data_IF_391519266043
#
_entry.id   IF_391519266043
#
_cell.length_a   1.000
_cell.length_b   1.000
_cell.length_c   1.000
_cell.angle_alpha   90.00
_cell.angle_beta   90.00
_cell.angle_gamma   90.00
#
_symmetry.space_group_name_H-M   'P 1'
#
loop_
_entity.id
_entity.type
_entity.pdbx_description
1 polymer ?
#
# COMPACT_ATOMS: atom_id res chain seq x y z
N UNK A 1 -18.31 -1.16 28.08
CA UNK A 1 -18.37 -0.69 26.87
C UNK A 1 -17.21 -1.03 26.05
N UNK A 2 -17.34 -1.35 24.86
CA UNK A 2 -15.83 -0.97 24.21
C UNK A 2 -15.16 0.14 24.14
N UNK A 3 -14.25 0.31 24.50
CA UNK A 3 -13.24 1.63 24.37
C UNK A 3 -13.37 2.16 23.52
N UNK A 4 -13.42 3.75 22.99
CA UNK A 4 -12.93 4.51 22.30
C UNK A 4 -11.43 4.39 21.26
N UNK A 5 -11.67 4.35 20.17
CA UNK A 5 -10.69 4.21 19.44
C UNK A 5 -10.31 6.08 18.50
N UNK A 6 -9.21 6.58 18.54
CA UNK A 6 -9.13 7.38 17.26
C UNK A 6 -7.77 6.64 16.39
N UNK A 7 -8.43 6.85 14.96
CA UNK A 7 -7.35 6.64 13.77
C UNK A 7 -6.64 7.71 13.35
N UNK A 8 -5.58 7.44 13.34
CA UNK A 8 -4.83 8.93 12.27
C UNK A 8 -4.60 9.15 11.39
N UNK A 9 -4.89 8.86 9.80
CA UNK A 9 -5.12 8.90 8.92
C UNK A 9 -5.75 8.00 7.92
N UNK A 10 -6.22 8.87 6.78
CA UNK A 10 -7.46 8.04 6.60
C UNK A 10 -7.00 7.32 4.71
N UNK A 11 -5.51 6.97 4.82
CA UNK A 11 -4.95 5.94 3.83
C UNK A 11 -5.07 4.91 3.87
N UNK A 12 -5.13 3.83 2.70
CA UNK A 12 -5.23 2.37 2.80
C UNK A 12 -5.19 1.75 4.38
N UNK A 13 -4.14 1.68 5.12
CA UNK A 13 -3.81 1.16 6.38
C UNK A 13 -4.80 1.71 7.65
N UNK A 14 -5.27 3.39 7.29
CA UNK A 14 -6.01 3.91 8.65
C UNK A 14 -7.83 3.39 8.25
N UNK A 15 -8.02 3.32 6.93
CA UNK A 15 -9.64 3.11 6.29
C UNK A 15 -9.45 1.72 7.38
N UNK A 16 -8.28 0.98 6.39
CA UNK A 16 -8.73 -0.62 6.77
C UNK A 16 -8.39 -0.86 8.41
N UNK A 17 -7.77 -0.14 9.48
CA UNK A 17 -7.72 -0.14 11.23
C UNK A 17 -9.11 0.09 11.17
N UNK A 18 -9.59 1.31 10.58
CA UNK A 18 -10.82 1.76 10.88
C UNK A 18 -12.56 0.56 11.05
N UNK A 19 -11.98 0.04 9.91
CA UNK A 19 -13.20 -1.00 9.13
C UNK A 19 -13.15 -2.31 10.30
N UNK A 20 -11.74 -2.52 10.35
CA UNK A 20 -11.69 -3.62 11.34
C UNK A 20 -11.93 -3.52 13.04
N UNK A 21 -12.06 -1.93 13.80
CA UNK A 21 -12.29 -2.06 14.90
C UNK A 21 -13.71 -1.78 14.89
N UNK A 22 -14.41 -1.10 13.86
CA UNK A 22 -15.68 -0.83 14.27
C UNK A 22 -16.45 -1.84 13.75
N UNK A 23 -16.13 -2.70 12.52
CA UNK A 23 -16.85 -4.36 12.54
C UNK A 23 -16.84 -4.86 13.91
N UNK A 24 -15.96 -4.96 14.83
CA UNK A 24 -15.69 -5.60 16.01
C UNK A 24 -15.99 -4.78 17.05
N UNK A 25 -17.32 -3.41 16.85
CA UNK A 25 -17.82 -2.76 17.61
C UNK A 25 -17.29 -2.16 18.53
N UNK A 26 -15.84 -1.42 17.93
CA UNK A 26 -15.42 -0.24 19.02
C UNK A 26 -15.57 1.08 18.16
N UNK A 27 -16.25 2.23 19.30
CA UNK A 27 -16.39 3.25 18.70
C UNK A 27 -15.10 3.80 18.50
N UNK A 28 -15.22 3.99 16.91
CA UNK A 28 -13.82 4.25 16.01
C UNK A 28 -13.99 5.62 15.45
N UNK A 29 -13.19 6.50 15.62
CA UNK A 29 -12.87 7.67 15.18
C UNK A 29 -11.54 8.00 13.82
N UNK A 30 -12.05 8.00 12.48
CA UNK A 30 -10.82 8.43 12.00
C UNK A 30 -10.40 9.97 12.04
N UNK A 31 -9.15 10.43 11.67
CA UNK A 31 -8.96 11.49 12.02
C UNK A 31 -7.57 12.00 11.02
N UNK A 32 -8.43 12.59 9.68
CA UNK A 32 -7.20 12.83 9.17
C UNK A 32 -7.28 14.15 7.93
N UNK A 33 -6.01 14.82 7.85
CA UNK A 33 -6.02 16.24 7.17
C UNK A 33 -6.16 15.92 5.94
N UNK A 34 -5.79 14.75 5.08
CA UNK A 34 -6.62 14.66 3.62
C UNK A 34 -7.05 13.42 3.71
N UNK A 35 -8.45 12.96 2.50
CA UNK A 35 -8.93 11.70 2.42
C UNK A 35 -8.79 11.86 0.79
N UNK A 36 -9.62 10.08 0.58
CA UNK A 36 -9.88 10.00 -1.00
C UNK A 36 -8.42 10.53 -2.18
N UNK A 37 -8.73 11.40 -2.82
CA UNK A 37 -8.18 11.13 -4.05
C UNK A 37 -6.31 12.14 -3.86
N UNK A 38 -6.48 13.06 -2.41
CA UNK A 38 -5.42 13.52 -1.99
C UNK A 38 -4.95 12.80 -0.86
N UNK A 39 -5.01 11.45 -0.91
CA UNK A 39 -4.07 10.71 -0.23
C UNK A 39 -2.74 10.19 -0.96
N UNK A 40 -1.73 9.93 -0.15
CA UNK A 40 -0.38 8.95 -1.13
C UNK A 40 -0.97 7.24 -1.73
N UNK A 41 -2.06 7.02 -0.88
CA UNK A 41 -2.88 5.58 -1.36
C UNK A 41 -3.90 6.00 -2.47
N UNK A 42 -4.42 7.06 -2.88
CA UNK A 42 -4.80 7.03 -4.01
C UNK A 42 -3.85 7.47 -5.31
N UNK A 43 -2.76 7.60 -5.19
CA UNK A 43 -1.99 7.49 -6.24
C UNK A 43 -1.16 6.57 -6.57
N UNK A 44 -1.43 5.06 -5.76
CA UNK A 44 -0.72 3.87 -5.89
C UNK A 44 -1.52 3.10 -6.93
N UNK A 45 -0.67 2.26 -7.59
CA UNK A 45 -1.25 1.41 -9.04
C UNK A 45 -1.55 0.14 -8.21
N UNK A 46 -1.17 0.22 -7.11
CA UNK A 46 -2.14 -0.90 -6.26
C UNK A 46 -2.33 -2.44 -6.70
N UNK A 47 -0.91 -2.85 -7.36
CA UNK A 47 -1.21 -4.46 -6.99
C UNK A 47 -0.66 -4.65 -5.99
N UNK A 48 -1.41 -6.27 -5.55
CA UNK A 48 -0.67 -6.86 -4.31
C UNK A 48 0.59 -7.34 -4.97
N UNK A 49 1.75 -6.55 -4.27
CA UNK A 49 3.04 -7.24 -4.49
C UNK A 49 3.79 -6.95 -3.35
N UNK A 50 4.59 -7.75 -2.21
CA UNK A 50 5.40 -7.23 -1.65
C UNK A 50 6.51 -6.86 -1.95
N UNK A 51 6.76 -5.41 -1.93
CA UNK A 51 7.63 -4.74 -2.57
C UNK A 51 8.41 -3.25 -1.51
N UNK A 52 9.72 -2.92 -1.41
CA UNK A 52 10.27 -1.84 -0.63
C UNK A 52 9.77 -2.15 0.52
N UNK A 53 9.39 -3.39 1.65
CA UNK A 53 9.37 -3.08 2.88
C UNK A 53 10.13 -4.02 3.98
N UNK A 54 10.08 -4.27 4.87
CA UNK A 54 11.05 -5.14 5.71
C UNK A 54 9.94 -5.12 7.19
N UNK A 55 10.43 -5.91 8.24
CA UNK A 55 11.12 -7.22 7.68
C UNK A 55 10.54 -8.60 6.92
N UNK A 56 11.55 -9.18 5.96
CA UNK A 56 10.75 -9.70 5.23
C UNK A 56 9.70 -11.06 5.83
N UNK A 57 9.91 -11.14 6.53
CA UNK A 57 9.56 -12.23 7.49
C UNK A 57 8.01 -12.09 7.78
N UNK A 58 7.57 -10.88 8.59
CA UNK A 58 6.60 -10.26 8.77
C UNK A 58 5.80 -9.56 7.69
N UNK A 59 6.72 -9.05 6.95
CA UNK A 59 5.74 -8.71 5.62
C UNK A 59 5.32 -9.69 4.83
N UNK A 60 5.75 -10.80 4.59
CA UNK A 60 5.48 -11.86 3.99
C UNK A 60 4.33 -12.47 4.55
N UNK A 61 4.18 -12.47 6.59
CA UNK A 61 2.91 -13.43 6.86
C UNK A 61 1.68 -11.92 6.39
N UNK A 62 2.17 -10.87 6.43
CA UNK A 62 0.97 -9.44 6.65
C UNK A 62 0.59 -9.28 5.12
N UNK A 63 1.48 -9.75 4.11
CA UNK A 63 0.80 -9.76 2.47
C UNK A 63 -0.14 -10.81 2.22
N UNK A 64 0.65 -12.34 2.79
CA UNK A 64 -0.31 -13.66 2.48
C UNK A 64 -1.57 -13.16 3.83
N UNK A 65 -1.69 -12.40 4.72
CA UNK A 65 -2.74 -12.61 5.26
C UNK A 65 -3.77 -11.94 4.30
N UNK A 66 -3.55 -10.26 4.10
CA UNK A 66 -3.98 -9.56 3.24
C UNK A 66 -4.34 -9.95 1.67
N UNK A 67 -3.69 -10.89 1.24
CA UNK A 67 -4.09 -11.37 -0.06
C UNK A 67 -5.48 -12.54 -0.04
N UNK A 68 -5.43 -13.36 1.18
CA UNK A 68 -6.65 -13.63 1.57
C UNK A 68 -7.93 -13.08 1.50
N UNK A 69 -7.66 -11.80 2.07
CA UNK A 69 -8.77 -10.72 2.13
C UNK A 69 -9.27 -10.32 1.34
N UNK A 70 -8.53 -10.05 0.28
CA UNK A 70 -8.35 -9.18 -1.52
C UNK A 70 -9.24 -10.14 -2.35
N UNK A 71 -8.45 -11.37 -2.09
CA UNK A 71 -9.46 -12.72 -3.15
C UNK A 71 -10.71 -12.74 -2.77
N UNK A 72 -10.89 -12.67 -1.00
CA UNK A 72 -12.26 -12.44 -0.76
C UNK A 72 -13.53 -11.65 -1.56
N UNK A 73 -12.78 -10.05 -1.46
CA UNK A 73 -13.54 -8.92 -2.24
C UNK A 73 -13.58 -8.97 -3.32
N UNK A 74 -12.45 -9.87 -4.26
CA UNK A 74 -12.49 -9.83 -5.49
C UNK A 74 -13.86 -10.79 -6.45
N UNK A 75 -14.54 -11.12 -5.10
CA UNK A 75 -15.92 -11.76 -5.86
C UNK A 75 -17.10 -11.10 -5.90
N UNK A 76 -16.68 -9.31 -5.04
CA UNK A 76 -17.88 -8.76 -5.86
C UNK A 76 -17.04 -7.38 -6.12
N UNK A 77 -17.28 -7.36 -7.69
CA UNK A 77 -17.17 -6.06 -8.66
C UNK A 77 -16.83 -4.84 -7.57
N UNK A 78 -17.93 -4.00 -7.02
CA UNK A 78 -18.54 -3.09 -6.31
C UNK A 78 -17.28 -2.98 -5.43
N UNK A 79 -16.23 -3.87 -5.00
CA UNK A 79 -14.99 -3.76 -4.12
C UNK A 79 -14.10 -2.59 -4.88
N UNK A 80 -13.81 -3.10 -6.13
CA UNK A 80 -12.42 -2.08 -7.14
C UNK A 80 -11.40 -3.48 -7.15
N UNK A 81 -11.85 -4.70 -6.57
CA UNK A 81 -10.38 -5.50 -6.02
C UNK A 81 -10.91 -6.60 -7.52
N UNK A 82 -9.89 -6.93 -8.39
CA UNK A 82 -10.11 -8.18 -9.03
C UNK A 82 -8.54 -8.83 -9.34
N UNK A 83 -8.90 -10.00 -9.74
CA UNK A 83 -7.94 -11.17 -9.76
C UNK A 83 -6.66 -10.93 -11.15
N UNK A 84 -5.46 -10.82 -11.39
CA UNK A 84 -5.23 -10.39 -12.52
C UNK A 84 -3.92 -11.12 -12.42
N UNK A 85 -3.56 -11.89 -13.23
CA UNK A 85 -1.57 -12.40 -13.47
C UNK A 85 -0.62 -11.08 -13.44
N UNK A 86 -0.41 -11.33 -12.64
CA UNK A 86 1.13 -10.29 -12.47
C UNK A 86 2.32 -11.30 -12.89
N UNK A 87 2.94 -10.64 -14.29
CA UNK A 87 4.01 -11.12 -14.88
C UNK A 87 5.49 -10.14 -14.59
N UNK A 88 6.22 -10.71 -13.86
CA UNK A 88 7.52 -10.14 -13.30
C UNK A 88 8.19 -10.05 -14.03
N UNK A 89 9.16 -9.57 -14.90
CA UNK A 89 10.04 -9.62 -15.43
C UNK A 89 11.99 -8.97 -15.04
N UNK A 90 12.72 -9.50 -15.59
CA UNK A 90 14.28 -9.16 -15.73
C UNK A 90 14.94 -8.70 -16.78
N UNK A 91 15.41 -7.71 -16.70
CA UNK A 91 16.70 -6.89 -17.79
C UNK A 91 17.45 -7.99 -18.37
N UNK A 92 18.10 -8.58 -17.23
CA UNK A 92 19.31 -9.44 -17.62
C UNK A 92 19.26 -10.77 -16.48
N UNK A 93 19.83 -11.36 -16.90
CA UNK A 93 20.25 -12.67 -16.56
C UNK A 93 18.76 -13.49 -15.87
N UNK A 94 18.99 -14.09 -15.35
CA UNK A 94 17.63 -15.45 -14.77
C UNK A 94 16.98 -14.45 -13.39
N UNK A 95 15.45 -14.63 -13.34
CA UNK A 95 15.02 -14.13 -12.23
C UNK A 95 14.88 -15.38 -11.62
N UNK A 96 14.60 -15.28 -10.43
CA UNK A 96 14.12 -16.09 -9.24
C UNK A 96 12.89 -15.67 -8.81
N UNK A 97 12.21 -16.84 -8.70
CA UNK A 97 10.50 -17.12 -8.12
C UNK A 97 10.98 -16.79 -6.97
N UNK A 98 10.35 -15.94 -6.53
CA UNK A 98 10.75 -15.62 -4.69
C UNK A 98 9.88 -16.61 -3.55
N UNK A 99 10.52 -16.96 -2.70
CA UNK A 99 9.93 -17.94 -1.70
C UNK A 99 8.26 -18.07 -1.43
N UNK A 100 7.78 -16.38 -1.36
CA UNK A 100 6.41 -16.43 -0.81
C UNK A 100 5.31 -16.87 -2.45
N UNK A 101 6.23 -16.43 -3.44
CA UNK A 101 5.53 -16.82 -4.69
C UNK A 101 4.69 -18.44 -4.83
N UNK A 102 6.02 -19.51 -5.00
CA UNK A 102 5.83 -20.60 -4.92
C UNK A 102 4.66 -21.47 -3.95
N UNK A 103 4.25 -20.79 -3.15
CA UNK A 103 2.67 -21.46 -2.68
C UNK A 103 1.52 -20.86 -3.66
N UNK A 104 1.78 -19.87 -4.12
CA UNK A 104 0.74 -19.21 -5.23
C UNK A 104 0.47 -19.69 -6.38
N UNK A 105 1.36 -20.80 -6.22
CA UNK A 105 1.67 -21.28 -8.34
C UNK A 105 2.25 -20.11 -9.20
N UNK A 106 3.43 -19.81 -8.92
CA UNK A 106 4.30 -18.73 -9.48
C UNK A 106 4.81 -19.95 -10.07
N UNK A 107 5.22 -19.32 -11.73
CA UNK A 107 5.72 -19.67 -12.74
C UNK A 107 6.81 -19.32 -13.48
N UNK A 108 7.85 -20.11 -13.54
CA UNK A 108 8.31 -19.39 -14.83
C UNK A 108 7.76 -19.00 -16.51
N UNK A 109 7.75 -18.06 -16.82
CA UNK A 109 7.58 -17.91 -18.00
C UNK A 109 8.62 -18.26 -18.86
N UNK A 110 7.56 -19.30 -20.23
CA UNK A 110 8.34 -19.37 -21.58
C UNK A 110 9.49 -18.50 -22.00
N UNK A 111 10.01 -18.67 -22.60
CA UNK A 111 11.21 -17.43 -23.70
C UNK A 111 9.88 -16.67 -24.67
N UNK A 112 9.08 -17.58 -25.22
CA UNK A 112 7.60 -17.00 -26.05
C UNK A 112 6.75 -16.35 -25.36
N UNK A 113 6.96 -15.83 -24.22
CA UNK A 113 6.15 -15.11 -23.10
C UNK A 113 7.00 -14.08 -22.61
N UNK A 114 8.34 -14.02 -22.97
CA UNK A 114 9.40 -12.79 -22.57
C UNK A 114 9.61 -12.32 -23.74
N UNK A 115 9.02 -10.29 -23.47
CA UNK A 115 9.51 -9.39 -24.58
C UNK A 115 10.76 -9.53 -24.89
N UNK A 116 11.48 -10.19 -25.36
CA UNK A 116 13.03 -10.63 -25.54
C UNK A 116 14.25 -9.30 -26.12
N UNK A 117 13.34 -8.54 -26.60
CA UNK A 117 13.93 -7.21 -27.04
C UNK A 117 14.12 -6.17 -25.60
N UNK A 118 13.75 -6.70 -24.03
CA UNK A 118 13.64 -5.72 -23.50
C UNK A 118 13.85 -6.56 -21.97
N UNK A 119 13.98 -7.64 -21.76
CA UNK A 119 13.86 -8.74 -21.13
C UNK A 119 14.64 -10.07 -21.36
N UNK A 120 14.72 -10.30 -20.13
CA UNK A 120 15.84 -11.95 -20.18
C UNK A 120 15.06 -13.11 -19.37
N UNK A 121 13.98 -12.73 -18.70
CA UNK A 121 13.64 -13.83 -17.96
C UNK A 121 12.33 -13.07 -17.17
N UNK A 122 11.64 -14.16 -16.55
CA UNK A 122 10.61 -13.83 -15.49
C UNK A 122 9.56 -15.12 -15.63
N UNK A 123 8.85 -14.45 -14.46
CA UNK A 123 7.67 -15.44 -13.59
C UNK A 123 6.12 -14.47 -13.89
N UNK A 124 5.08 -15.44 -13.40
CA UNK A 124 4.00 -14.91 -13.87
C UNK A 124 3.35 -15.59 -12.09
N UNK A 125 2.37 -15.17 -11.83
CA UNK A 125 1.74 -14.96 -10.39
C UNK A 125 0.36 -14.35 -10.61
N UNK A 126 -1.01 -15.11 -10.03
CA UNK A 126 -2.04 -14.56 -9.83
C UNK A 126 -2.33 -13.85 -8.69
N UNK A 127 -2.32 -12.46 -8.81
CA UNK A 127 -2.41 -11.88 -7.16
C UNK A 127 -3.65 -10.65 -7.86
N UNK A 128 -4.14 -10.05 -6.58
CA UNK A 128 -4.81 -9.31 -6.82
C UNK A 128 -4.59 -7.59 -7.31
N UNK A 129 -5.36 -7.24 -8.39
CA UNK A 129 -5.12 -5.30 -8.21
C UNK A 129 -5.96 -4.96 -8.11
N UNK A 130 -6.02 -3.40 -7.19
CA UNK A 130 -6.69 -2.87 -6.23
C UNK A 130 -6.96 -1.01 -7.23
N UNK A 131 -8.40 -1.13 -7.61
CA UNK A 131 -9.04 0.19 -8.39
C UNK A 131 -9.18 1.23 -7.03
N UNK A 132 -7.66 1.83 -6.84
CA UNK A 132 -8.08 2.91 -5.79
C UNK A 132 -8.86 3.56 -5.78
N UNK A 133 -9.46 4.26 -6.89
CA UNK A 133 -10.63 5.50 -7.19
C UNK A 133 -11.92 4.67 -7.02
N UNK A 134 -11.90 3.13 -6.48
CA UNK A 134 -13.37 2.21 -6.26
C UNK A 134 -12.95 2.12 -4.55
N UNK A 135 -11.33 1.31 -4.00
CA UNK A 135 -11.77 0.92 -3.05
C UNK A 135 -11.60 1.39 -2.03
N UNK A 136 -10.76 2.68 -1.89
CA UNK A 136 -10.65 3.58 -0.99
C UNK A 136 -12.14 4.07 -0.32
N UNK A 137 -13.22 4.28 -1.30
CA UNK A 137 -14.57 4.47 -1.42
C UNK A 137 -15.06 3.80 -0.66
N UNK A 138 -14.64 2.80 -1.28
CA UNK A 138 -15.70 1.37 -0.27
C UNK A 138 -15.70 0.99 0.72
N UNK A 139 -14.07 0.89 1.18
CA UNK A 139 -13.50 1.13 2.77
C UNK A 139 -14.04 2.09 3.51
N UNK A 140 -14.02 3.43 3.24
CA UNK A 140 -15.07 4.25 3.64
C UNK A 140 -16.47 4.50 3.94
N UNK A 141 -17.05 3.47 2.82
CA UNK A 141 -18.30 3.18 3.41
C UNK A 141 -18.46 2.73 3.87
N UNK A 142 -17.75 1.27 4.01
CA UNK A 142 -18.08 0.14 4.97
C UNK A 142 -17.52 0.49 6.02
N UNK A 143 -16.83 1.30 6.74
CA UNK A 143 -16.79 1.81 7.76
C UNK A 143 -17.77 2.50 8.45
N UNK A 144 -18.38 3.66 7.82
CA UNK A 144 -19.60 3.99 7.99
C UNK A 144 -21.02 3.37 8.62
N UNK A 145 -20.94 2.29 7.42
CA UNK A 145 -21.87 1.22 7.70
C UNK A 145 -21.87 0.61 9.15
N UNK A 146 -20.45 0.41 9.24
CA UNK A 146 -20.53 -0.12 10.90
C UNK A 146 -20.24 1.08 11.60
N UNK A 147 -20.90 2.08 11.76
CA UNK A 147 -20.96 3.15 13.12
C UNK A 147 -19.70 3.74 13.09
N UNK A 148 -18.72 3.91 12.25
CA UNK A 148 -17.64 4.63 12.28
C UNK A 148 -17.88 6.06 11.86
N UNK A 149 -17.03 7.27 12.33
CA UNK A 149 -17.18 8.06 12.20
C UNK A 149 -15.45 8.67 11.36
N UNK A 150 -15.60 9.52 10.11
CA UNK A 150 -14.71 9.96 9.32
C UNK A 150 -14.49 11.87 9.42
N UNK A 151 -13.50 11.80 10.10
CA UNK A 151 -13.22 13.61 10.29
C UNK A 151 -12.02 13.98 9.61
N UNK A 152 -12.49 14.88 8.53
CA UNK A 152 -11.37 15.44 7.56
C UNK A 152 -11.11 16.94 7.95
N UNK A 153 -9.67 17.29 7.56
CA UNK A 153 -9.39 18.20 7.78
C UNK A 153 -8.35 18.43 9.31
N UNK A 154 -8.23 17.58 9.68
CA UNK A 154 -7.94 17.43 11.08
C UNK A 154 -6.53 16.94 11.21
N UNK A 155 -5.60 17.88 11.77
CA UNK A 155 -3.88 17.97 11.48
C UNK A 155 -4.00 18.00 12.94
N UNK A 156 -3.22 16.54 13.70
CA UNK A 156 -2.23 16.84 15.07
C UNK A 156 -0.56 16.70 15.01
N UNK A 157 -0.10 17.92 15.56
CA UNK A 157 1.00 17.93 15.67
C UNK A 157 1.61 16.91 16.33
N UNK A 158 1.35 16.42 17.69
CA UNK A 158 1.75 15.26 18.32
C UNK A 158 0.43 14.73 18.95
N UNK A 159 0.86 13.34 19.34
CA UNK A 159 -0.31 12.58 19.77
C UNK A 159 -1.11 12.91 20.96
N UNK A 160 -0.64 13.93 21.88
CA UNK A 160 -1.04 14.40 23.12
C UNK A 160 -2.61 15.29 22.47
N UNK A 161 -2.59 15.58 21.34
CA UNK A 161 -3.62 16.66 20.20
C UNK A 161 -4.41 15.81 20.30
N UNK A 162 -4.58 14.57 20.38
CA UNK A 162 -6.10 13.72 20.46
C UNK A 162 -6.75 14.04 21.62
N UNK A 163 -8.30 14.58 21.22
CA UNK A 163 -8.68 13.89 22.95
C UNK A 163 -8.77 12.88 23.70
N UNK A 164 -8.87 13.45 25.25
CA UNK A 164 -8.29 12.71 26.35
C UNK A 164 -9.64 11.35 26.31
N UNK A 165 -10.49 11.31 25.82
CA UNK A 165 -11.63 10.61 25.36
C UNK A 165 -11.43 9.56 24.76
N UNK A 166 -10.02 9.50 23.66
CA UNK A 166 -9.79 8.33 23.23
C UNK A 166 -8.84 7.61 24.12
N UNK A 167 -9.04 6.79 24.32
CA UNK A 167 -8.37 5.74 25.35
C UNK A 167 -7.60 4.63 24.42
N UNK A 168 -7.32 4.22 23.22
CA UNK A 168 -7.07 4.01 22.01
C UNK A 168 -6.22 5.17 20.88
N UNK A 169 -5.15 4.88 20.48
CA UNK A 169 -4.92 5.46 19.61
C UNK A 169 -4.20 5.04 18.17
N UNK A 170 -4.47 4.99 17.51
CA UNK A 170 -3.63 3.94 16.44
C UNK A 170 -3.20 4.91 15.40
N UNK A 171 -2.19 5.48 14.94
CA UNK A 171 -1.40 6.04 14.50
C UNK A 171 -0.83 5.48 12.68
N UNK A 172 -1.83 5.65 11.76
CA UNK A 172 -1.59 5.24 10.16
C UNK A 172 -1.23 6.26 9.50
N UNK A 173 -0.61 7.18 10.13
CA UNK A 173 -0.61 8.79 9.34
C UNK A 173 0.85 9.10 8.50
N UNK A 174 1.21 7.46 7.90
CA UNK A 174 1.77 7.39 6.43
C UNK A 174 3.25 8.51 7.21
N UNK A 175 3.54 8.93 5.52
CA UNK A 175 4.98 9.89 5.83
C UNK A 175 4.61 11.20 7.02
N UNK A 176 3.41 11.35 7.66
CA UNK A 176 3.33 11.94 8.95
C UNK A 176 3.73 11.47 9.76
N UNK A 177 3.87 10.31 10.10
CA UNK A 177 4.24 9.70 11.41
C UNK A 177 5.92 10.19 11.93
N UNK A 178 6.74 10.57 10.87
CA UNK A 178 7.96 10.90 11.28
C UNK A 178 8.07 12.34 12.26
N UNK A 179 6.66 13.07 11.72
CA UNK A 179 6.50 14.44 12.55
C UNK A 179 5.67 14.19 14.10
N UNK A 180 4.53 13.54 14.04
CA UNK A 180 3.47 13.15 14.72
C UNK A 180 4.45 12.75 15.86
N UNK A 181 4.98 11.67 15.80
CA UNK A 181 6.46 11.05 16.84
C UNK A 181 7.66 11.28 16.01
N UNK A 182 8.93 12.06 17.04
CA UNK A 182 10.15 11.99 16.30
C UNK A 182 10.56 10.71 15.79
N UNK A 183 10.75 10.51 14.64
CA UNK A 183 11.19 8.91 14.18
C UNK A 183 11.71 9.41 12.87
N UNK A 184 13.01 9.68 12.91
CA UNK A 184 13.97 10.14 11.60
C UNK A 184 14.19 9.06 11.04
N UNK A 185 13.70 7.29 11.12
CA UNK A 185 13.97 6.19 9.99
C UNK A 185 12.33 6.92 8.88
N UNK A 186 11.57 7.61 8.98
CA UNK A 186 10.69 7.67 8.17
C UNK A 186 10.85 8.80 7.36
N UNK A 187 11.60 8.18 5.69
CA UNK A 187 11.48 9.25 4.87
C UNK A 187 10.63 9.14 3.74
N UNK A 188 10.40 10.06 2.77
CA UNK A 188 9.82 10.03 1.59
C UNK A 188 10.25 9.37 0.38
N UNK A 189 9.71 8.42 0.10
CA UNK A 189 10.35 7.82 -1.54
C UNK A 189 9.11 8.19 -2.28
N UNK A 190 9.29 9.18 -3.07
CA UNK A 190 8.67 9.98 -3.88
C UNK A 190 8.43 8.67 -5.13
N UNK A 191 6.85 8.38 -5.75
CA UNK A 191 6.53 7.96 -6.82
C UNK A 191 5.90 8.71 -7.75
N UNK A 192 6.09 8.65 -8.99
CA UNK A 192 5.40 9.19 -10.08
C UNK A 192 4.64 8.23 -11.07
N UNK A 193 3.52 8.37 -11.60
CA UNK A 193 2.88 7.46 -12.35
C UNK A 193 2.10 8.12 -13.24
N UNK A 194 2.22 8.03 -14.82
CA UNK A 194 1.07 8.28 -15.39
C UNK A 194 0.01 7.57 -15.60
N UNK A 195 -1.30 7.93 -15.91
CA UNK A 195 -2.43 7.26 -15.29
C UNK A 195 -2.98 7.48 -17.00
N UNK A 196 -3.34 6.39 -17.65
CA UNK A 196 -3.73 6.41 -19.02
C UNK A 196 -5.04 5.62 -19.48
N UNK A 197 -5.43 5.66 -20.79
CA UNK A 197 -6.23 5.06 -21.05
C UNK A 197 -7.05 3.80 -20.81
N UNK A 198 -7.34 2.48 -20.34
CA UNK A 198 -7.71 1.08 -20.23
C UNK A 198 -6.40 0.74 -21.29
N UNK A 199 -6.17 -0.21 -21.41
CA UNK A 199 -5.06 -0.99 -22.47
C UNK A 199 -5.81 -2.16 -22.17
N UNK A 200 -5.46 -3.02 -23.50
CA UNK A 200 -6.08 -4.32 -23.60
C UNK A 200 -4.60 -5.18 -23.33
N UNK A 201 -4.56 -5.28 -21.94
CA UNK A 201 -3.28 -6.26 -21.73
C UNK A 201 -3.92 -7.41 -20.56
N UNK A 202 -3.62 -8.56 -21.22
CA UNK A 202 -4.53 -9.38 -20.15
C UNK A 202 -3.52 -9.81 -18.93
N UNK A 203 -2.71 -8.86 -18.75
CA UNK A 203 -1.85 -9.40 -17.18
C UNK A 203 -1.64 -8.12 -16.40
N UNK A 204 -1.17 -7.68 -15.68
CA UNK A 204 -0.46 -6.75 -15.11
C UNK A 204 1.65 -6.85 -15.26
N UNK A 205 2.29 -6.08 -15.18
CA UNK A 205 3.75 -6.00 -15.60
C UNK A 205 4.81 -5.28 -14.70
N UNK A 206 5.43 -5.76 -13.96
CA UNK A 206 5.98 -5.20 -13.36
C UNK A 206 7.69 -5.60 -13.77
N UNK A 207 8.61 -4.56 -13.86
CA UNK A 207 10.41 -4.86 -13.65
C UNK A 207 10.86 -4.22 -12.92
N UNK A 208 11.65 -4.75 -11.59
CA UNK A 208 12.08 -3.53 -10.50
C UNK A 208 13.69 -3.27 -10.97
N UNK A 209 14.51 -4.33 -12.02
CA UNK A 209 15.44 -3.93 -12.37
C UNK A 209 15.31 -1.84 -12.81
N UNK A 210 16.39 -1.59 -12.93
CA UNK A 210 16.18 -0.21 -13.22
C UNK A 210 16.45 0.51 -15.25
N UNK A 211 15.61 1.24 -15.38
CA UNK A 211 14.82 1.90 -14.92
C UNK A 211 13.37 1.00 -14.35
N UNK A 212 12.97 1.69 -13.30
CA UNK A 212 12.01 1.06 -12.79
C UNK A 212 10.71 0.93 -13.60
N UNK A 213 9.71 0.04 -13.58
CA UNK A 213 8.96 0.13 -15.13
C UNK A 213 7.46 -0.96 -14.16
N UNK A 214 6.50 -0.35 -14.61
CA UNK A 214 5.40 -1.18 -14.15
C UNK A 214 4.08 -0.64 -15.32
N UNK A 215 3.28 -1.82 -15.60
CA UNK A 215 1.89 -1.64 -16.28
C UNK A 215 1.14 -2.25 -15.26
N UNK A 216 -0.22 -1.24 -14.56
CA UNK A 216 -1.07 -2.49 -13.87
C UNK A 216 -2.70 -1.74 -14.79
N UNK A 217 -3.33 -2.77 -15.48
CA UNK A 217 -4.36 -2.36 -15.94
C UNK A 217 -5.41 -2.73 -14.84
N UNK A 218 -6.60 -1.83 -14.67
CA UNK A 218 -7.26 -1.18 -13.50
C UNK A 218 -8.66 -1.41 -14.35
N UNK A 219 -9.86 -1.12 -13.67
CA UNK A 219 -11.51 -1.45 -14.05
C UNK A 219 -11.54 -0.03 -15.54
N UNK A 220 -11.32 0.72 -15.62
CA UNK A 220 -11.27 1.66 -16.23
C UNK A 220 -10.30 2.40 -17.12
N UNK A 221 -8.60 2.48 -16.17
CA UNK A 221 -7.55 2.82 -16.82
C UNK A 221 -6.25 1.52 -16.52
N UNK A 222 -5.03 2.36 -16.82
CA UNK A 222 -3.98 1.79 -17.36
C UNK A 222 -2.81 2.85 -16.06
N UNK A 223 -2.28 2.26 -14.72
CA UNK A 223 -1.25 2.87 -14.01
C UNK A 223 0.30 2.37 -14.90
N UNK A 224 0.75 3.70 -15.81
CA UNK A 224 1.99 3.58 -15.78
C UNK A 224 3.00 3.71 -14.95
N UNK A 225 4.11 2.79 -14.48
CA UNK A 225 5.07 3.74 -13.30
C UNK A 225 6.54 2.72 -13.84
N UNK A 226 7.38 4.01 -13.10
CA UNK A 226 7.17 4.64 -11.98
C UNK A 226 8.90 5.15 -11.99
N UNK A 227 8.68 6.22 -10.84
CA UNK A 227 9.51 6.65 -10.37
C UNK A 227 9.63 6.03 -8.40
N UNK A 228 11.19 6.23 -7.67
CA UNK A 228 11.18 5.48 -6.67
C UNK A 228 12.69 6.09 -5.59
N UNK A 229 12.45 7.95 -5.67
CA UNK A 229 13.09 8.70 -5.49
C UNK A 229 13.31 9.11 -3.92
N UNK A 230 14.50 8.71 -3.27
CA UNK A 230 14.62 9.63 -1.94
C UNK A 230 14.11 11.52 -2.14
N UNK A 231 13.12 11.66 -1.82
CA UNK A 231 12.34 13.38 -2.14
C UNK A 231 11.15 13.70 -1.50
N UNK A 232 10.88 14.89 -1.50
CA UNK A 232 9.45 15.22 -0.61
C UNK A 232 8.48 15.94 -1.96
N UNK A 233 9.28 16.18 -2.80
CA UNK A 233 8.71 16.96 -3.84
C UNK A 233 7.37 16.30 -4.79
N UNK A 234 6.15 16.98 -4.01
CA UNK A 234 5.13 16.15 -4.64
C UNK A 234 4.31 17.04 -6.11
N UNK A 235 5.28 18.08 -6.80
CA UNK A 235 4.96 18.25 -8.37
C UNK A 235 5.05 16.99 -9.44
N UNK A 236 4.37 16.81 -10.17
CA UNK A 236 4.44 16.60 -11.14
C UNK A 236 6.10 16.50 -11.84
N UNK A 237 6.91 15.98 -12.73
CA UNK A 237 7.84 16.16 -13.21
C UNK A 237 7.74 15.96 -14.66
N UNK A 238 7.50 16.41 -15.70
CA UNK A 238 7.39 16.29 -17.12
C UNK A 238 8.59 15.09 -17.81
N UNK A 239 9.60 15.37 -17.32
CA UNK A 239 10.72 14.13 -17.61
C UNK A 239 10.70 12.63 -17.13
N UNK A 240 9.78 13.16 -16.09
CA UNK A 240 9.48 11.42 -15.71
C UNK A 240 8.39 10.44 -16.30
N UNK A 241 7.58 11.58 -16.61
CA UNK A 241 6.42 11.31 -17.19
C UNK A 241 6.37 10.88 -18.45
N UNK A 242 7.36 11.25 -19.28
CA UNK A 242 8.21 10.88 -20.37
C UNK A 242 8.51 9.47 -20.70
N UNK A 243 9.82 9.57 -19.97
CA UNK A 243 9.83 8.62 -19.41
C UNK A 243 9.16 6.76 -19.05
N UNK A 244 8.48 7.03 -18.15
CA UNK A 244 7.45 6.19 -17.80
C UNK A 244 6.76 5.88 -18.86
N UNK A 245 6.15 6.62 -20.13
CA UNK A 245 5.14 6.20 -20.89
C UNK A 245 6.17 5.49 -21.82
N UNK A 246 7.55 6.09 -22.70
CA UNK A 246 7.78 5.36 -23.22
C UNK A 246 8.75 4.28 -22.95
N UNK A 247 8.71 3.94 -21.73
CA UNK A 247 9.40 2.80 -21.13
C UNK A 247 8.61 1.67 -21.14
N UNK A 248 7.02 2.28 -20.51
CA UNK A 248 6.10 0.93 -21.12
C UNK A 248 5.49 0.87 -22.09
N UNK A 249 5.59 1.47 -23.20
CA UNK A 249 5.51 1.81 -24.50
C UNK A 249 6.37 0.72 -25.42
N UNK A 250 7.59 0.88 -25.06
CA UNK A 250 8.81 -0.33 -25.51
C UNK A 250 9.05 -1.58 -24.86
N UNK A 251 8.39 -1.89 -23.50
CA UNK A 251 8.28 -2.55 -22.85
C UNK A 251 6.92 -3.42 -23.35
N UNK A 252 5.93 -3.17 -23.56
CA UNK A 252 4.90 -3.90 -24.38
C UNK A 252 4.59 -3.47 -25.79
N UNK A 253 5.67 -3.31 -25.99
CA UNK A 253 5.59 -2.98 -27.72
C UNK A 253 4.69 -2.49 -28.82
N UNK A 254 3.94 -1.13 -27.85
CA UNK A 254 3.19 0.13 -28.08
C UNK A 254 3.26 0.69 -28.56
N UNK A 255 2.60 2.14 -28.94
CA UNK A 255 2.94 2.85 -29.37
C UNK A 255 2.79 4.33 -27.79
N UNK A 256 3.21 5.18 -27.39
CA UNK A 256 3.13 5.41 -26.44
C UNK A 256 1.92 6.39 -26.34
N UNK A 257 1.11 5.54 -25.17
CA UNK A 257 0.01 6.06 -25.12
C UNK A 257 -0.57 7.68 -24.33
N UNK A 258 -1.52 8.32 -25.12
CA UNK A 258 -2.09 9.46 -23.51
C UNK A 258 -1.85 9.47 -22.85
N UNK A 259 -1.29 10.70 -21.82
CA UNK A 259 -1.25 10.71 -20.37
C UNK A 259 -2.62 11.57 -20.17
N UNK A 260 -3.52 10.84 -19.25
CA UNK A 260 -4.96 11.04 -18.96
C UNK A 260 -4.51 11.98 -17.95
N UNK A 261 -4.07 11.52 -16.72
CA UNK A 261 -3.43 12.10 -15.77
C UNK A 261 -1.38 11.79 -15.20
N UNK A 262 -1.39 12.73 -14.53
CA UNK A 262 0.20 12.46 -13.57
C UNK A 262 -0.47 12.28 -12.10
N UNK A 263 0.13 11.53 -11.52
CA UNK A 263 0.24 11.22 -9.69
C UNK A 263 1.50 11.26 -9.19
N UNK A 264 1.32 11.93 -8.10
CA UNK A 264 2.81 11.76 -7.17
C UNK A 264 2.09 11.60 -5.65
N UNK A 265 2.86 10.12 -5.03
CA UNK A 265 2.89 9.85 -3.44
C UNK A 265 4.15 9.68 -2.89
N UNK A 266 4.16 10.07 -1.83
CA UNK A 266 4.91 10.09 -0.75
C UNK A 266 5.05 8.81 -0.45
N UNK A 267 5.65 7.58 -0.67
CA UNK A 267 5.52 6.41 0.25
C UNK A 267 6.12 6.57 1.10
N UNK A 268 5.70 6.26 2.70
CA UNK A 268 6.41 5.99 3.69
C UNK A 268 7.17 4.94 3.98
N UNK A 269 8.04 5.06 3.29
CA UNK A 269 9.63 4.16 3.79
C UNK A 269 10.16 4.62 5.46
N UNK A 270 10.18 3.21 5.87
CA UNK A 270 10.93 3.67 7.25
C UNK A 270 12.37 2.52 6.78
N UNK A 271 13.80 3.10 7.37
CA UNK A 271 14.93 2.38 7.17
C UNK A 271 14.91 1.01 8.08
N UNK A 272 13.79 1.08 8.91
CA UNK A 272 14.00 -0.19 10.12
C UNK A 272 13.01 -0.92 9.90
N UNK A 273 12.42 -0.70 8.77
CA UNK A 273 11.00 -1.94 8.37
C UNK A 273 9.90 -1.19 8.91
N UNK A 274 8.49 -1.69 8.54
CA UNK A 274 6.98 -1.70 9.12
C UNK A 274 7.37 -1.73 10.34
N UNK A 275 6.49 -0.66 11.26
CA UNK A 275 6.62 -0.37 12.71
C UNK A 275 5.00 -0.51 12.86
N UNK A 276 4.60 -2.02 13.61
CA UNK A 276 3.73 -2.52 14.10
C UNK A 276 3.80 -2.98 15.36
N UNK A 277 3.48 -2.17 16.28
CA UNK A 277 4.08 -1.81 17.43
C UNK A 277 2.97 -1.65 18.97
N UNK A 278 2.82 -1.54 19.66
CA UNK A 278 1.93 -0.91 20.96
C UNK A 278 3.30 -0.05 21.82
N UNK A 279 2.45 1.01 22.12
CA UNK A 279 3.17 1.45 22.90
C UNK A 279 2.33 2.20 24.34
N UNK A 280 2.61 2.38 25.74
CA UNK A 280 1.87 3.31 26.24
C UNK A 280 2.56 4.74 26.63
N UNK A 281 2.28 5.97 26.03
CA UNK A 281 2.29 7.25 26.39
C UNK A 281 2.42 7.33 27.97
N UNK A 282 2.56 8.69 28.04
CA UNK A 282 2.90 9.49 29.56
C UNK A 282 1.56 9.84 30.14
N UNK A 283 0.35 10.03 29.42
CA UNK A 283 -0.74 10.15 30.10
C UNK A 283 -2.00 8.61 30.31
N UNK A 284 -1.05 7.57 30.29
CA UNK A 284 -1.57 6.24 30.39
C UNK A 284 -2.73 5.85 29.22
N UNK A 285 -2.54 6.59 27.89
CA UNK A 285 -3.44 5.68 26.83
C UNK A 285 -2.24 4.86 25.92
N UNK A 286 -3.22 4.03 25.39
CA UNK A 286 -2.47 3.42 24.16
C UNK A 286 -2.26 3.25 23.37
N UNK A 287 -0.97 3.42 22.68
CA UNK A 287 -0.59 3.94 20.84
C UNK A 287 -0.31 3.00 20.20
N UNK A 288 -0.72 2.65 19.07
CA UNK A 288 -0.53 1.23 18.18
C UNK A 288 -0.33 2.27 16.87
N UNK A 289 0.98 2.04 16.50
CA UNK A 289 1.86 2.16 15.75
C UNK A 289 1.61 1.33 14.11
N UNK A 290 1.21 1.67 13.33
CA UNK A 290 0.86 1.01 12.16
C UNK A 290 1.41 2.06 10.62
N UNK A 291 2.40 2.49 10.41
CA UNK A 291 3.08 3.25 9.58
C UNK A 291 4.44 2.21 9.08
N UNK A 292 5.33 2.94 7.76
CA UNK A 292 6.28 2.57 7.48
C UNK A 292 6.47 1.52 6.66
N UNK A 293 5.28 1.21 5.47
CA UNK A 293 5.02 0.18 4.72
C UNK A 293 5.79 0.61 3.02
N UNK A 294 6.75 1.96 3.18
CA UNK A 294 7.21 1.71 1.82
C UNK A 294 6.15 1.88 0.47
N UNK A 295 6.74 0.94 -0.09
CA UNK A 295 5.56 1.02 -1.19
C UNK A 295 4.41 -0.44 -1.34
N UNK A 296 4.04 -0.84 -0.22
CA UNK A 296 3.74 -1.99 0.14
C UNK A 296 2.23 -1.91 0.74
N UNK A 297 2.02 -0.65 0.94
CA UNK A 297 0.94 -0.30 1.87
C UNK A 297 -0.72 -1.02 1.56
N UNK A 298 -0.90 -1.39 0.27
CA UNK A 298 -2.07 -2.13 -0.14
C UNK A 298 -1.32 -3.19 0.19
N UNK A 299 -0.43 -4.07 -0.06
CA UNK A 299 -0.18 -5.43 -0.21
C UNK A 299 -0.41 -5.84 1.74
N UNK A 300 0.22 -5.09 2.42
CA UNK A 300 0.36 -5.19 3.77
C UNK A 300 -0.81 -4.55 4.74
N UNK A 301 -1.92 -3.99 3.95
CA UNK A 301 -2.98 -3.41 4.47
C UNK A 301 -3.81 -4.13 5.71
N UNK A 302 -4.79 -5.19 5.48
CA UNK A 302 -5.49 -6.08 6.03
C UNK A 302 -4.51 -7.08 7.11
N UNK A 303 -3.28 -7.60 6.74
CA UNK A 303 -2.56 -7.95 7.59
C UNK A 303 -2.00 -7.34 8.60
N UNK A 304 -1.40 -6.07 8.38
CA UNK A 304 -1.40 -5.30 9.48
C UNK A 304 -1.97 -4.71 10.43
N UNK A 305 -3.57 -4.59 9.32
CA UNK A 305 -4.39 -3.96 10.78
C UNK A 305 -4.91 -5.13 11.82
N UNK A 306 -4.97 -6.66 11.03
CA UNK A 306 -5.63 -7.71 12.05
C UNK A 306 -4.41 -7.75 13.31
N UNK A 307 -3.16 -7.47 12.68
CA UNK A 307 -1.90 -7.47 13.78
C UNK A 307 -2.10 -6.44 14.75
N UNK A 308 -2.27 -5.17 14.54
CA UNK A 308 -2.91 -3.91 14.99
C UNK A 308 -3.87 -4.41 16.45
N UNK A 309 -4.65 -4.97 15.46
CA UNK A 309 -5.70 -5.78 16.61
C UNK A 309 -5.98 -6.73 17.70
N UNK A 310 -4.35 -7.11 17.29
CA UNK A 310 -3.61 -8.58 18.06
C UNK A 310 -2.71 -7.98 19.24
N UNK A 311 -2.07 -6.83 18.97
CA UNK A 311 -1.54 -6.21 20.04
C UNK A 311 -1.61 -5.45 20.88
N UNK A 312 -2.90 -4.96 20.65
CA UNK A 312 -3.97 -3.91 21.25
C UNK A 312 -4.48 -5.15 22.38
N UNK A 313 -4.53 -6.17 22.08
CA UNK A 313 -5.20 -6.89 23.40
C UNK A 313 -4.13 -7.40 24.43
N UNK A 314 -2.92 -7.15 24.29
CA UNK A 314 -1.36 -7.87 25.10
C UNK A 314 -1.41 -9.47 24.41
N UNK A 315 -1.82 -9.55 23.46
CA UNK A 315 -1.98 -10.98 22.99
C UNK A 315 -0.61 -10.89 21.72
N UNK A 316 0.07 -9.95 21.19
CA UNK A 316 0.86 -9.64 19.99
C UNK A 316 2.62 -9.34 20.84
N UNK A 317 3.31 -10.14 20.27
CA UNK A 317 5.19 -10.52 20.33
C UNK A 317 5.56 -9.16 21.09
N UNK A 318 5.87 -9.19 22.26
CA UNK A 318 6.83 -7.85 22.75
C UNK A 318 8.17 -8.24 22.01
N UNK A 319 8.28 -7.55 21.56
CA UNK A 319 10.05 -6.90 21.01
C UNK A 319 11.14 -8.27 20.70
N UNK A 320 10.77 -8.17 19.45
CA UNK A 320 12.12 -8.38 18.90
C UNK A 320 13.74 -8.01 19.45
N UNK A 321 13.46 -6.98 20.21
CA UNK A 321 14.69 -5.99 20.72
C UNK A 321 15.21 -6.96 21.94
N UNK A 322 14.65 -7.33 22.51
CA UNK A 322 15.18 -8.32 23.81
C UNK A 322 15.94 -9.76 23.69
N UNK A 323 15.98 -9.94 22.42
CA UNK A 323 16.41 -11.05 22.48
C UNK A 323 18.08 -11.33 21.21
N UNK A 324 18.42 -10.08 22.07
CA UNK A 324 19.48 -9.66 21.01
C UNK A 324 20.99 -9.50 22.40
#
# INVERSE_FOLDING_TARGET
MKPSVAVIGAGVSGLTCGVLFAERGYRTTIFARDIGPQTTSAAAAAIWFPYDAEPLDQVTAWSLATLGTLRGLSQNSATGVAMVELRVFARSGELSIPPWALPLGARRLAAAQVPSRVFSSGYAVEVPVVDTTIYLGYLAARFADAGGMLVSGTHFEALGDVEPAYERIINCSGIGAGRLLPDPEVEPHRGQVAVVAKLSLPYAVVCDDPPLMYAIPRTSDCVLGGTNDVSDNMQPLPADTERIVNEAARALGLDPPPVLAEQVGLRPYRRLGVRVQREEVADGRTVIHNYGHGGSGFTLSWGCAEEVFAVQRGNGNLDAAERA
#
